data_IF_815986682228
#
_entry.id   IF_815986682228
#
_cell.length_a   1.000
_cell.length_b   1.000
_cell.length_c   1.000
_cell.angle_alpha   90.00
_cell.angle_beta   90.00
_cell.angle_gamma   90.00
#
_symmetry.space_group_name_H-M   'P 1'
#
loop_
_entity.id
_entity.type
_entity.pdbx_description
1 polymer ?
#
# COMPACT_ATOMS: atom_id res chain seq x y z
N UNK A 1 18.37 21.51 30.45
CA UNK A 1 18.31 20.21 29.95
C UNK A 1 18.12 20.63 28.77
N UNK A 2 19.44 20.23 28.19
CA UNK A 2 19.46 19.97 26.32
C UNK A 2 18.79 18.61 25.89
N UNK A 3 17.85 18.60 25.31
CA UNK A 3 17.34 18.00 24.85
C UNK A 3 18.08 17.46 23.48
N UNK A 4 18.82 16.07 23.63
CA UNK A 4 19.63 15.82 22.90
C UNK A 4 19.01 15.04 21.79
N UNK A 5 18.60 15.41 20.51
CA UNK A 5 18.48 15.59 19.42
C UNK A 5 18.64 14.11 18.97
N UNK A 6 17.71 13.10 19.24
CA UNK A 6 17.36 11.94 18.89
C UNK A 6 16.42 11.93 17.94
N UNK A 7 17.04 11.02 16.59
CA UNK A 7 15.85 11.10 15.81
C UNK A 7 14.52 10.17 15.95
N UNK A 8 13.97 10.68 15.36
CA UNK A 8 12.55 10.07 15.57
C UNK A 8 12.52 8.45 14.81
N UNK A 9 11.43 8.19 15.11
CA UNK A 9 11.04 6.67 14.97
C UNK A 9 11.40 6.44 13.28
N UNK A 10 10.34 7.42 12.71
CA UNK A 10 9.92 7.88 10.89
C UNK A 10 11.59 7.91 10.40
N UNK A 11 12.43 8.72 11.29
CA UNK A 11 13.67 8.92 10.46
C UNK A 11 14.46 8.48 10.91
N UNK A 12 14.67 7.63 11.91
CA UNK A 12 15.38 5.56 11.79
C UNK A 12 14.80 4.84 10.76
N UNK A 13 13.39 4.22 11.05
CA UNK A 13 12.84 3.86 9.57
C UNK A 13 13.58 4.07 8.47
N UNK A 14 13.36 5.00 7.57
CA UNK A 14 13.95 5.64 6.80
C UNK A 14 15.24 5.36 6.23
N UNK A 15 16.09 5.65 7.34
CA UNK A 15 17.46 5.79 6.92
C UNK A 15 17.68 3.92 7.08
N UNK A 16 16.90 3.04 7.85
CA UNK A 16 17.18 1.94 7.89
C UNK A 16 16.55 1.13 6.39
N UNK A 17 15.61 1.57 5.69
CA UNK A 17 14.97 1.36 4.32
C UNK A 17 16.26 1.77 3.35
N UNK A 18 16.75 2.74 3.51
CA UNK A 18 18.10 3.61 2.96
C UNK A 18 19.13 2.44 2.45
N UNK A 19 19.56 1.74 4.27
CA UNK A 19 20.99 1.25 3.72
C UNK A 19 20.85 -0.01 3.22
N UNK A 20 19.13 -0.39 3.43
CA UNK A 20 18.84 -1.87 2.78
C UNK A 20 18.58 -2.25 1.55
N UNK A 21 18.08 -0.88 0.92
CA UNK A 21 17.80 -1.15 -0.59
C UNK A 21 19.14 -0.65 -1.06
N UNK A 22 20.28 0.07 -0.90
CA UNK A 22 22.01 -0.07 -1.36
C UNK A 22 22.65 -1.34 -0.88
N UNK A 23 22.50 -1.84 0.30
CA UNK A 23 22.90 -3.12 0.45
C UNK A 23 22.78 -4.25 -0.42
N UNK A 24 21.27 -4.77 -0.54
CA UNK A 24 20.51 -5.68 -1.20
C UNK A 24 20.26 -5.71 -2.16
N UNK A 25 19.92 -4.47 -3.11
CA UNK A 25 20.15 -4.24 -4.56
C UNK A 25 18.21 -4.23 -4.67
N UNK A 26 17.85 -3.32 -5.74
CA UNK A 26 16.49 -3.33 -5.83
C UNK A 26 15.24 -4.58 -5.55
N UNK A 27 15.79 -5.81 -6.33
CA UNK A 27 14.97 -6.84 -6.14
C UNK A 27 15.10 -7.86 -5.08
N UNK A 28 16.44 -7.72 -4.54
CA UNK A 28 15.95 -8.48 -2.94
C UNK A 28 15.65 -7.50 -1.90
N UNK A 29 15.87 -6.26 -1.93
CA UNK A 29 14.99 -5.03 -1.30
C UNK A 29 13.26 -5.01 -1.06
N UNK A 30 12.96 -5.62 -2.76
CA UNK A 30 11.55 -5.77 -2.77
C UNK A 30 10.76 -6.77 -1.94
N UNK A 31 11.82 -8.17 -2.16
CA UNK A 31 11.18 -9.73 -1.35
C UNK A 31 11.95 -9.42 0.11
N UNK A 32 12.53 -9.20 0.70
CA UNK A 32 12.58 -8.08 2.05
C UNK A 32 11.37 -7.49 2.60
N UNK A 33 10.83 -6.49 1.94
CA UNK A 33 9.50 -5.37 2.22
C UNK A 33 8.57 -6.70 2.41
N UNK A 34 8.45 -7.24 1.28
CA UNK A 34 6.93 -8.27 1.13
C UNK A 34 6.97 -9.34 2.47
N UNK A 35 8.29 -10.40 3.00
CA UNK A 35 8.51 -10.80 3.99
C UNK A 35 8.06 -10.28 5.57
N UNK A 36 8.59 -9.16 5.85
CA UNK A 36 8.54 -8.36 6.79
C UNK A 36 7.22 -7.01 6.82
N UNK A 37 6.91 -6.74 6.09
CA UNK A 37 5.74 -5.91 5.92
C UNK A 37 4.73 -6.97 5.63
N UNK A 38 4.46 -8.05 6.38
CA UNK A 38 2.76 -7.91 6.41
C UNK A 38 2.30 -7.18 5.65
N UNK A 39 1.51 -7.00 4.27
CA UNK A 39 0.24 -5.91 4.19
C UNK A 39 -0.81 -6.77 5.19
N UNK A 40 -1.30 -5.62 6.09
CA UNK A 40 -2.55 -5.83 6.84
C UNK A 40 -3.66 -5.53 6.35
N UNK A 41 -5.21 -6.51 6.34
CA UNK A 41 -6.14 -6.18 5.61
C UNK A 41 -6.47 -7.82 4.55
N UNK A 42 -7.67 -8.22 4.71
CA UNK A 42 -7.98 -8.93 3.81
C UNK A 42 -8.95 -8.80 2.64
N UNK A 43 -7.70 -8.41 1.95
CA UNK A 43 -8.75 -7.88 1.05
C UNK A 43 -9.66 -8.74 0.14
N UNK A 44 -9.75 -9.74 0.18
CA UNK A 44 -10.63 -10.60 -0.30
C UNK A 44 -12.09 -10.32 0.48
N UNK A 45 -12.14 -10.18 1.66
CA UNK A 45 -12.61 -9.90 2.47
C UNK A 45 -13.34 -8.38 2.34
N UNK A 46 -12.66 -7.64 2.46
CA UNK A 46 -12.63 -6.18 2.06
C UNK A 46 -13.63 -5.94 0.89
N UNK A 47 -13.00 -6.40 -0.01
CA UNK A 47 -13.66 -6.69 -1.58
C UNK A 47 -14.67 -6.99 -1.27
N UNK A 48 -15.04 -8.32 -0.68
CA UNK A 48 -16.51 -8.66 -0.65
C UNK A 48 -17.48 -7.70 -0.34
N UNK A 49 -17.14 -6.41 0.71
CA UNK A 49 -17.98 -5.73 1.44
C UNK A 49 -18.16 -4.43 0.39
N UNK A 50 -17.40 -4.05 -0.32
CA UNK A 50 -17.76 -3.07 -1.16
C UNK A 50 -18.16 -3.49 -2.70
N UNK A 51 -17.96 -4.32 -3.25
CA UNK A 51 -17.99 -5.12 -4.07
C UNK A 51 -20.06 -5.83 -4.56
N UNK A 52 -20.40 -6.24 -3.58
CA UNK A 52 -22.40 -6.06 -3.66
C UNK A 52 -23.27 -5.37 -4.15
N UNK A 53 -22.01 -4.19 -4.34
CA UNK A 53 -23.20 -3.14 -4.41
C UNK A 53 -23.52 -2.92 -6.15
N UNK A 54 -22.36 -3.98 -6.81
CA UNK A 54 -22.03 -3.52 -8.64
C UNK A 54 -22.11 -4.67 -8.88
N UNK A 55 -23.32 -5.03 -10.51
CA UNK A 55 -23.07 -5.91 -10.74
C UNK A 55 -22.14 -5.32 -12.67
N UNK A 56 -21.76 -6.00 -13.57
CA UNK A 56 -21.38 -5.80 -14.11
C UNK A 56 -22.24 -5.28 -15.34
N UNK A 57 -23.46 -5.58 -15.28
CA UNK A 57 -24.91 -4.73 -16.47
C UNK A 57 -24.81 -3.51 -16.03
N UNK A 58 -24.78 -3.44 -14.50
CA UNK A 58 -25.44 -1.67 -13.89
C UNK A 58 -23.90 -0.56 -14.56
N UNK A 59 -22.63 -1.15 -14.35
CA UNK A 59 -21.50 -0.61 -14.61
C UNK A 59 -21.53 -0.18 -16.21
N UNK A 60 -21.98 -0.88 -16.94
CA UNK A 60 -22.01 -0.72 -18.72
C UNK A 60 -23.08 0.18 -18.69
N UNK A 61 -24.13 0.16 -18.05
CA UNK A 61 -25.53 0.94 -18.05
C UNK A 61 -25.18 2.46 -17.70
N UNK A 62 -24.68 2.47 -16.64
CA UNK A 62 -24.06 3.62 -16.08
C UNK A 62 -23.41 4.45 -17.03
N UNK A 63 -22.11 3.88 -17.56
CA UNK A 63 -20.99 3.99 -18.64
C UNK A 63 -21.88 4.50 -19.80
N UNK A 64 -22.89 4.07 -20.01
CA UNK A 64 -23.59 4.29 -21.51
C UNK A 64 -24.30 5.70 -21.72
N UNK A 65 -25.03 5.68 -20.31
CA UNK A 65 -26.24 6.99 -19.73
C UNK A 65 -25.34 8.46 -19.58
N UNK A 66 -23.92 7.91 -18.69
CA UNK A 66 -23.17 9.16 -19.06
C UNK A 66 -22.21 9.82 -20.62
N UNK A 67 -22.15 8.84 -21.34
CA UNK A 67 -22.34 8.87 -22.72
C UNK A 67 -22.95 9.47 -23.74
N UNK A 68 -23.98 9.17 -23.07
CA UNK A 68 -25.64 10.06 -23.76
C UNK A 68 -26.27 11.37 -23.31
N UNK A 69 -25.18 11.72 -22.82
CA UNK A 69 -25.73 13.21 -21.56
C UNK A 69 -24.65 13.96 -22.54
#
# INVERSE_FOLDING_TARGET
MSATPYKTEQEIQQLGLEVLQKGLGVSDFIRFIQQFNKGYGNYVEDRQEWQQQYSVNQLIDEINSVKDS
#
